data_IF_015410034569
#
_entry.id   IF_015410034569
#
_cell.length_a   1.000
_cell.length_b   1.000
_cell.length_c   1.000
_cell.angle_alpha   90.00
_cell.angle_beta   90.00
_cell.angle_gamma   90.00
#
_symmetry.space_group_name_H-M   'P 1'
#
loop_
_entity.id
_entity.type
_entity.pdbx_description
1 polymer ?
#
# COMPACT_ATOMS: atom_id res chain seq x y z
N UNK A 1 -0.08 -8.43 23.71
CA UNK A 1 -0.19 -7.05 23.86
C UNK A 1 -1.67 -6.45 23.40
N UNK A 2 -2.59 -5.34 23.83
CA UNK A 2 -3.60 -5.12 23.11
C UNK A 2 -2.94 -4.29 21.84
N UNK A 3 -3.91 -4.31 20.79
CA UNK A 3 -3.90 -4.00 19.25
C UNK A 3 -5.07 -3.77 18.94
N UNK A 4 -5.33 -2.48 18.54
CA UNK A 4 -6.22 -2.02 17.38
C UNK A 4 -6.24 -2.14 16.26
N UNK A 5 -6.47 -2.92 15.40
CA UNK A 5 -6.23 -2.39 13.66
C UNK A 5 -7.31 -2.44 12.92
N UNK A 6 -7.61 -1.18 12.51
CA UNK A 6 -8.21 -0.63 11.41
C UNK A 6 -7.90 -0.69 10.37
N UNK A 7 -8.80 -1.26 9.06
CA UNK A 7 -8.97 -1.23 7.85
C UNK A 7 -8.74 -3.13 7.81
N UNK A 8 -9.04 -3.59 9.17
CA UNK A 8 -8.89 -5.04 9.10
C UNK A 8 -9.50 -5.82 7.79
N UNK A 9 -10.64 -5.53 7.52
CA UNK A 9 -11.46 -6.03 6.41
C UNK A 9 -10.69 -5.95 5.02
N UNK A 10 -9.55 -5.07 4.58
CA UNK A 10 -8.94 -4.29 3.31
C UNK A 10 -7.61 -5.93 2.86
N UNK A 11 -7.15 -5.61 2.46
CA UNK A 11 -6.09 -7.06 1.29
C UNK A 11 -4.90 -6.82 2.56
N UNK A 12 -3.99 -5.81 2.94
CA UNK A 12 -3.22 -5.77 3.94
C UNK A 12 -4.14 -5.66 4.96
N UNK A 13 -5.04 -6.03 5.78
CA UNK A 13 -5.64 -6.00 6.96
C UNK A 13 -6.08 -7.12 7.15
N UNK A 14 -6.42 -7.59 6.27
CA UNK A 14 -6.35 -9.33 6.81
C UNK A 14 -5.01 -9.86 6.73
N UNK A 15 -4.01 -9.74 5.96
CA UNK A 15 -3.04 -10.43 6.41
C UNK A 15 -2.24 -9.69 7.54
N UNK A 16 -2.43 -9.02 7.71
CA UNK A 16 -1.66 -8.06 9.40
C UNK A 16 -2.53 -9.30 10.61
N UNK A 17 -4.00 -8.71 10.27
CA UNK A 17 -4.75 -9.80 11.15
C UNK A 17 -4.70 -11.53 11.72
N UNK A 18 -3.90 -12.28 10.56
CA UNK A 18 -3.78 -13.32 10.45
C UNK A 18 -2.20 -13.42 10.96
N UNK A 19 -1.56 -12.78 10.89
CA UNK A 19 -0.04 -12.72 11.39
C UNK A 19 -0.09 -12.21 12.55
N UNK A 20 -1.05 -11.36 12.82
CA UNK A 20 -0.92 -10.50 15.03
C UNK A 20 -1.57 -12.19 16.16
N UNK A 21 -1.53 -13.34 15.46
CA UNK A 21 -1.85 -14.23 16.37
C UNK A 21 -1.67 -14.34 18.02
N UNK A 22 -0.62 -13.78 18.47
CA UNK A 22 0.11 -13.93 19.80
C UNK A 22 -0.91 -12.52 20.77
N UNK A 23 -1.39 -12.07 20.00
CA UNK A 23 -1.53 -10.59 20.13
C UNK A 23 -3.31 -10.30 20.40
N UNK A 24 -3.55 -9.97 21.44
CA UNK A 24 -5.05 -9.16 22.03
C UNK A 24 -5.40 -8.27 20.74
N UNK A 25 -5.85 -8.86 19.51
CA UNK A 25 -6.47 -7.71 18.69
C UNK A 25 -8.04 -7.23 18.97
N UNK A 26 -8.38 -6.53 18.42
CA UNK A 26 -8.90 -5.45 18.07
C UNK A 26 -9.59 -4.83 16.75
N UNK A 27 -10.39 -5.31 15.91
CA UNK A 27 -10.85 -4.86 14.48
C UNK A 27 -11.39 -3.85 14.29
N UNK A 28 -11.56 -2.99 13.85
CA UNK A 28 -12.42 -1.66 13.59
C UNK A 28 -12.42 -1.42 12.08
N UNK A 29 -13.55 -1.00 11.52
CA UNK A 29 -14.19 -1.13 10.43
C UNK A 29 -15.50 -1.40 10.18
N UNK A 30 -16.44 -1.15 8.70
CA UNK A 30 -17.66 -1.10 8.61
C UNK A 30 -18.19 -2.85 8.28
N UNK A 31 -17.00 -3.79 8.23
CA UNK A 31 -17.52 -5.47 8.02
C UNK A 31 -18.70 -5.83 9.25
N UNK A 32 -19.33 -6.31 8.76
CA UNK A 32 -19.72 -7.54 10.25
C UNK A 32 -18.72 -8.07 10.85
N UNK A 33 -17.70 -8.74 10.60
CA UNK A 33 -16.89 -9.23 10.90
C UNK A 33 -15.77 -8.65 11.70
N UNK A 34 -15.77 -7.52 12.27
CA UNK A 34 -15.35 -6.25 13.11
C UNK A 34 -15.80 -6.36 14.31
N UNK A 35 -15.10 -6.87 15.48
CA UNK A 35 -14.90 -6.12 17.04
C UNK A 35 -15.44 -5.14 17.24
N UNK A 36 -15.32 -3.61 16.31
CA UNK A 36 -15.68 -2.42 16.46
C UNK A 36 -16.48 -2.40 15.26
N UNK A 37 -17.64 -2.36 14.83
CA UNK A 37 -17.92 -1.77 13.47
C UNK A 37 -18.76 -0.71 13.32
N UNK A 38 -17.35 -0.04 12.92
CA UNK A 38 -17.68 1.71 13.28
C UNK A 38 -16.92 2.16 11.52
N UNK A 39 -17.64 3.22 11.17
CA UNK A 39 -16.99 3.96 9.94
C UNK A 39 -16.14 5.36 10.33
N UNK A 40 -14.56 4.67 10.24
CA UNK A 40 -13.79 5.94 10.33
C UNK A 40 -13.96 7.67 10.11
N UNK A 41 -14.48 7.52 9.12
CA UNK A 41 -14.99 8.85 8.73
C UNK A 41 -16.13 9.47 9.51
N UNK A 42 -16.72 9.03 10.84
CA UNK A 42 -17.68 8.99 11.50
C UNK A 42 -17.07 9.48 12.97
N UNK A 43 -17.67 10.15 13.93
CA UNK A 43 -17.32 10.47 15.61
C UNK A 43 -17.16 8.79 15.78
N UNK A 44 -15.99 8.84 16.35
CA UNK A 44 -15.61 7.43 17.04
C UNK A 44 -15.98 8.18 18.85
N UNK A 45 -15.89 6.52 18.94
CA UNK A 45 -15.79 6.56 20.64
C UNK A 45 -14.03 6.46 20.87
N UNK A 46 -14.31 6.89 22.66
CA UNK A 46 -12.99 7.27 23.33
C UNK A 46 -12.18 5.09 22.67
N UNK A 47 -10.71 5.58 22.38
CA UNK A 47 -10.23 4.54 21.87
C UNK A 47 -8.97 4.13 22.84
N UNK A 48 -8.93 3.96 23.79
CA UNK A 48 -7.65 4.11 25.26
C UNK A 48 -7.79 2.69 25.42
N UNK A 49 -6.83 2.42 26.01
CA UNK A 49 -6.07 1.32 26.78
C UNK A 49 -5.73 0.38 25.53
N UNK A 50 -4.80 0.91 24.51
CA UNK A 50 -4.40 -0.55 22.86
C UNK A 50 -2.64 0.26 23.64
N UNK A 51 -1.79 -0.84 23.44
CA UNK A 51 -0.11 -0.80 23.91
C UNK A 51 -0.20 -0.74 21.88
N UNK A 52 -0.73 -0.94 21.19
CA UNK A 52 -0.04 -0.66 19.93
C UNK A 52 -1.67 -0.09 18.95
N UNK A 53 -1.57 0.15 18.15
CA UNK A 53 -2.16 0.99 17.24
C UNK A 53 -1.76 0.96 15.44
N UNK A 54 -2.67 -0.09 14.78
CA UNK A 54 -1.49 -0.25 13.28
C UNK A 54 -3.21 0.16 12.75
N UNK A 55 -2.71 1.30 12.21
CA UNK A 55 -3.92 1.96 11.13
C UNK A 55 -3.28 1.49 9.40
N UNK A 56 -4.62 0.62 9.35
CA UNK A 56 -4.53 0.28 8.06
C UNK A 56 -5.82 0.40 7.42
N UNK A 57 -6.24 1.50 7.50
CA UNK A 57 -7.74 1.66 6.98
C UNK A 57 -6.86 3.09 5.72
N UNK A 58 -7.90 2.89 4.99
CA UNK A 58 -7.32 3.79 3.82
C UNK A 58 -8.32 3.55 2.61
N UNK A 59 -8.60 4.55 1.04
CA UNK A 59 -8.65 4.58 0.38
C UNK A 59 -7.93 4.55 -0.77
N UNK A 60 -8.01 3.11 -1.36
CA UNK A 60 -6.62 3.52 -2.82
C UNK A 60 -7.48 2.46 -3.72
N UNK A 61 -6.17 2.33 -4.58
CA UNK A 61 -6.48 1.36 -5.99
C UNK A 61 -7.78 1.44 -6.73
N UNK A 62 -7.99 3.09 -7.16
CA UNK A 62 -8.92 4.16 -7.85
C UNK A 62 -8.48 4.85 -8.64
N UNK A 63 -8.91 5.10 -9.81
CA UNK A 63 -8.77 6.43 -10.60
C UNK A 63 -9.59 7.10 -9.97
N UNK A 64 -10.07 8.38 -9.50
CA UNK A 64 -11.02 9.02 -9.55
C UNK A 64 -11.73 9.64 -10.77
N UNK A 65 -13.29 9.55 -10.92
CA UNK A 65 -13.61 9.56 -12.20
C UNK A 65 -14.22 10.89 -11.98
N UNK A 66 -14.73 11.44 -10.91
CA UNK A 66 -15.20 12.82 -10.57
C UNK A 66 -14.32 13.29 -8.91
N UNK A 67 -14.89 14.51 -8.50
CA UNK A 67 -14.77 15.61 -7.60
C UNK A 67 -14.98 14.83 -6.67
N UNK A 68 -16.53 14.14 -6.52
CA UNK A 68 -16.92 13.28 -5.02
C UNK A 68 -16.25 12.34 -4.59
N UNK A 69 -15.67 11.66 -6.15
CA UNK A 69 -14.21 10.43 -5.87
C UNK A 69 -12.72 10.62 -5.53
N UNK A 70 -12.59 12.24 -5.61
CA UNK A 70 -11.72 12.53 -4.95
C UNK A 70 -11.49 13.03 -3.93
N UNK A 71 -12.67 13.70 -3.73
CA UNK A 71 -12.88 14.26 -2.47
C UNK A 71 -12.57 12.77 -1.29
N UNK A 72 -13.23 11.67 -1.21
CA UNK A 72 -13.31 10.52 -0.92
C UNK A 72 -12.04 10.27 -0.05
N UNK A 73 -10.56 10.62 -0.69
CA UNK A 73 -9.81 10.26 -0.54
C UNK A 73 -9.13 11.06 0.56
N UNK A 74 -9.65 12.19 0.35
CA UNK A 74 -9.01 13.49 1.34
C UNK A 74 -10.23 13.05 2.80
N UNK A 75 -11.48 12.44 2.50
CA UNK A 75 -12.17 11.96 3.53
C UNK A 75 -11.72 11.05 4.67
N UNK A 76 -11.64 10.07 3.77
CA UNK A 76 -11.15 8.64 4.24
C UNK A 76 -9.77 8.51 5.03
N UNK A 77 -8.37 8.79 3.89
CA UNK A 77 -6.98 9.14 4.25
C UNK A 77 -6.89 10.13 5.35
N UNK A 78 -7.59 11.40 5.33
CA UNK A 78 -6.55 12.62 6.22
C UNK A 78 -7.88 12.55 7.36
N UNK A 79 -9.37 12.87 6.96
CA UNK A 79 -9.94 13.45 7.81
C UNK A 79 -10.49 12.12 8.81
N UNK A 80 -10.45 10.63 8.38
CA UNK A 80 -10.60 9.66 8.82
C UNK A 80 -9.38 8.87 10.03
N UNK A 81 -8.23 9.29 9.34
CA UNK A 81 -6.92 9.40 10.21
C UNK A 81 -7.05 10.51 11.78
N UNK A 82 -7.56 11.91 11.39
CA UNK A 82 -7.50 12.72 12.41
C UNK A 82 -8.66 12.12 13.63
N UNK A 83 -9.89 11.20 12.85
CA UNK A 83 -10.77 11.43 13.90
C UNK A 83 -10.30 9.98 14.61
N UNK A 84 -9.51 9.41 14.03
CA UNK A 84 -8.75 8.06 14.81
C UNK A 84 -7.48 8.56 15.97
N UNK A 85 -6.67 9.83 15.26
CA UNK A 85 -5.93 10.18 16.73
C UNK A 85 -6.65 10.82 17.88
N UNK A 86 -7.60 11.63 17.36
CA UNK A 86 -8.71 12.26 18.21
C UNK A 86 -9.41 11.34 19.32
N UNK A 87 -9.86 10.41 18.68
CA UNK A 87 -10.43 9.34 19.60
C UNK A 87 -9.43 8.79 20.38
N UNK A 88 -7.86 8.64 19.81
CA UNK A 88 -6.72 7.39 21.25
C UNK A 88 -5.88 8.45 22.26
N UNK A 89 -6.61 10.25 21.87
CA UNK A 89 -6.32 10.79 22.94
C UNK A 89 -7.16 11.09 23.76
N UNK A 90 -8.31 11.15 23.84
CA UNK A 90 -9.35 11.42 24.63
C UNK A 90 -9.32 10.43 26.10
N UNK A 91 -9.50 11.16 26.82
CA UNK A 91 -10.02 10.31 28.51
C UNK A 91 -8.62 8.94 28.45
N UNK A 92 -7.47 9.09 28.32
CA UNK A 92 -7.07 8.13 28.50
C UNK A 92 -5.65 8.39 28.00
N UNK A 93 -4.85 7.18 27.87
CA UNK A 93 -2.94 6.89 27.83
C UNK A 93 -3.32 6.81 26.50
N UNK A 94 -2.29 7.11 25.43
CA UNK A 94 -2.32 7.26 24.02
C UNK A 94 -1.61 5.90 23.95
N UNK A 95 -1.41 4.98 23.28
CA UNK A 95 -0.76 4.16 23.14
C UNK A 95 0.72 4.39 22.75
N UNK A 96 1.70 2.98 23.30
CA UNK A 96 2.95 3.14 22.97
C UNK A 96 3.58 3.05 21.66
N UNK A 97 2.85 2.43 20.87
CA UNK A 97 3.62 2.71 18.86
C UNK A 97 1.87 2.67 18.25
N UNK A 98 2.20 3.58 17.45
CA UNK A 98 1.41 4.06 16.33
C UNK A 98 1.57 3.48 14.82
N UNK A 99 1.72 2.63 14.35
CA UNK A 99 2.02 1.91 13.03
C UNK A 99 1.11 2.65 12.00
N UNK A 100 1.71 3.37 10.96
CA UNK A 100 0.94 3.88 9.78
C UNK A 100 1.02 3.48 8.76
N UNK A 101 0.01 2.76 7.96
CA UNK A 101 0.28 2.46 6.64
C UNK A 101 0.26 3.53 5.13
N UNK A 102 1.43 3.88 4.82
CA UNK A 102 1.35 4.59 4.09
C UNK A 102 2.00 4.61 2.92
N UNK A 103 2.21 4.98 1.72
CA UNK A 103 2.82 4.67 0.38
C UNK A 103 4.02 5.38 -0.05
N UNK A 104 4.63 5.20 -1.15
CA UNK A 104 5.60 5.94 -2.12
C UNK A 104 4.67 6.66 -3.06
N UNK A 105 3.70 6.71 -3.23
CA UNK A 105 3.18 7.59 -3.82
C UNK A 105 3.03 8.74 -3.61
N UNK A 106 2.92 9.18 -2.04
CA UNK A 106 3.31 10.62 -1.25
C UNK A 106 4.62 11.43 -2.59
N UNK A 107 5.61 11.12 -3.11
CA UNK A 107 6.52 11.57 -3.79
C UNK A 107 6.12 11.62 -5.45
N UNK A 108 4.71 11.85 -5.66
CA UNK A 108 4.41 12.28 -7.25
C UNK A 108 5.40 11.65 -8.00
N UNK A 109 6.11 10.65 -8.22
CA UNK A 109 7.11 10.17 -9.18
C UNK A 109 6.23 9.16 -9.63
N UNK A 110 6.49 9.07 -11.14
CA UNK A 110 5.74 8.16 -12.22
C UNK A 110 7.38 7.47 -12.56
N UNK A 111 8.54 7.86 -12.51
CA UNK A 111 10.11 7.62 -12.88
C UNK A 111 11.18 7.59 -11.50
N UNK A 112 11.80 6.77 -11.73
CA UNK A 112 12.76 7.05 -10.58
C UNK A 112 13.64 5.92 -10.38
N UNK A 113 15.03 5.56 -9.68
CA UNK A 113 15.40 4.69 -9.08
C UNK A 113 16.40 5.01 -7.95
N UNK A 114 16.27 3.86 -7.01
CA UNK A 114 16.76 4.01 -5.60
C UNK A 114 16.28 5.51 -4.58
N UNK A 115 14.94 6.01 -4.95
CA UNK A 115 14.50 7.39 -4.14
C UNK A 115 14.20 6.85 -2.71
N UNK A 116 15.06 7.79 -1.99
CA UNK A 116 15.08 7.84 -0.80
C UNK A 116 13.91 8.43 0.38
N UNK A 117 13.90 8.02 1.17
CA UNK A 117 13.03 8.74 2.14
C UNK A 117 13.35 10.22 2.67
N UNK A 118 14.26 10.86 2.71
CA UNK A 118 14.67 12.14 2.34
C UNK A 118 14.12 12.90 0.82
N UNK A 119 13.89 11.96 0.00
CA UNK A 119 12.98 13.04 -1.38
C UNK A 119 11.83 13.67 -1.00
N UNK A 120 11.37 14.81 -1.96
CA UNK A 120 10.56 15.52 -1.56
C UNK A 120 9.19 14.64 -1.99
N UNK A 121 8.53 15.64 -1.12
CA UNK A 121 7.23 14.81 -1.22
C UNK A 121 6.31 15.81 -2.45
N UNK A 122 6.35 15.01 -3.28
CA UNK A 122 5.43 15.90 -4.16
C UNK A 122 4.11 15.68 -4.82
N UNK A 123 3.56 15.00 -4.20
CA UNK A 123 2.17 13.86 -4.50
C UNK A 123 1.29 15.09 -5.14
N UNK A 124 0.82 14.84 -6.19
CA UNK A 124 -0.34 15.40 -7.06
C UNK A 124 -2.18 15.01 -7.16
N UNK A 125 -1.53 13.50 -6.96
CA UNK A 125 -2.82 12.64 -7.11
C UNK A 125 -3.57 12.66 -5.98
N UNK A 126 -5.26 12.81 -5.96
CA UNK A 126 -5.68 12.60 -4.56
C UNK A 126 -5.54 12.02 -3.81
N UNK A 127 -4.63 10.73 -4.35
CA UNK A 127 -4.36 9.59 -3.37
C UNK A 127 -3.02 9.92 -2.62
N UNK A 128 -2.23 10.65 -3.22
CA UNK A 128 -0.59 10.70 -2.91
C UNK A 128 -1.15 11.46 -1.92
N UNK A 129 -1.74 13.06 -2.14
CA UNK A 129 -1.61 14.51 -1.27
C UNK A 129 -2.96 13.83 -0.46
N UNK A 130 -3.53 13.03 -0.05
CA UNK A 130 -4.51 12.50 1.26
C UNK A 130 -3.08 11.51 2.11
N UNK A 131 -2.45 10.69 1.88
CA UNK A 131 -1.83 10.03 2.57
C UNK A 131 -0.80 10.83 2.82
N UNK A 132 -0.38 11.75 2.05
CA UNK A 132 1.10 13.06 2.49
C UNK A 132 0.58 13.27 3.74
N UNK A 133 -1.07 14.56 3.78
CA UNK A 133 -1.04 15.36 5.02
C UNK A 133 -1.16 14.18 6.13
N UNK A 134 -1.72 12.67 5.86
CA UNK A 134 -2.26 12.24 6.93
C UNK A 134 -1.06 11.66 7.75
N UNK A 135 0.50 11.22 7.13
CA UNK A 135 1.14 11.38 7.59
C UNK A 135 1.72 12.62 8.56
N UNK A 136 1.89 13.45 7.99
CA UNK A 136 1.87 14.99 8.83
C UNK A 136 0.85 15.54 10.43
N UNK A 137 -0.44 15.03 10.09
CA UNK A 137 -0.67 14.44 11.10
C UNK A 137 -0.79 13.73 12.07
N UNK A 138 0.13 12.42 12.04
CA UNK A 138 0.53 11.20 12.47
C UNK A 138 1.91 11.92 12.94
N UNK A 139 2.11 12.15 12.59
CA UNK A 139 3.98 12.92 12.62
C UNK A 139 4.00 13.83 14.11
N UNK A 140 2.55 14.79 13.98
CA UNK A 140 2.39 15.94 14.70
C UNK A 140 1.95 15.11 15.91
N UNK A 141 0.64 14.48 16.11
CA UNK A 141 0.20 14.07 17.12
C UNK A 141 1.02 13.35 18.05
N UNK A 142 1.59 12.29 17.14
CA UNK A 142 2.90 11.19 17.87
C UNK A 142 3.77 12.35 18.91
N UNK A 143 4.50 13.58 18.59
CA UNK A 143 5.14 14.05 18.79
C UNK A 143 4.44 15.03 20.36
N UNK A 144 3.09 14.97 19.92
CA UNK A 144 2.63 15.71 21.12
C UNK A 144 1.94 14.81 22.03
N UNK A 145 1.99 13.68 21.86
CA UNK A 145 1.64 12.71 22.83
C UNK A 145 2.65 11.73 23.21
N UNK A 146 4.02 12.35 23.21
CA UNK A 146 5.24 11.00 22.94
C UNK A 146 4.50 9.72 22.50
N UNK A 147 4.02 9.42 21.71
CA UNK A 147 4.10 8.23 20.91
C UNK A 147 4.73 7.43 19.65
N UNK A 148 5.38 6.66 20.14
CA UNK A 148 6.17 5.86 18.84
C UNK A 148 5.57 5.64 17.60
N UNK A 149 5.65 6.95 16.23
CA UNK A 149 5.15 6.45 15.28
C UNK A 149 5.98 6.09 14.39
N UNK A 150 5.71 5.05 14.03
CA UNK A 150 6.48 4.25 12.71
C UNK A 150 5.66 4.07 11.58
N UNK A 151 5.73 5.09 10.62
CA UNK A 151 5.16 4.95 9.22
C UNK A 151 5.75 4.31 7.78
N UNK A 152 5.09 3.37 7.21
CA UNK A 152 5.26 2.40 6.00
C UNK A 152 5.23 3.27 4.75
N UNK A 153 6.08 3.55 4.31
CA UNK A 153 5.78 3.96 2.79
C UNK A 153 5.98 2.78 2.00
N UNK A 154 4.61 1.81 1.57
CA UNK A 154 4.64 0.94 0.99
C UNK A 154 5.32 1.15 -0.69
N UNK A 155 5.26 0.26 -0.89
CA UNK A 155 5.38 0.10 -3.02
C UNK A 155 4.27 -0.47 -3.24
N UNK A 156 4.74 -1.31 -4.18
CA UNK A 156 3.48 -2.49 -4.71
C UNK A 156 3.57 -3.62 -4.13
N UNK A 157 2.20 -3.80 -2.85
CA UNK A 157 2.17 -4.95 -1.86
C UNK A 157 1.68 -5.88 -2.67
N UNK A 158 2.56 -7.06 -2.71
CA UNK A 158 2.03 -8.79 -3.26
C UNK A 158 1.32 -9.54 -2.52
N UNK A 159 0.45 -9.96 -2.83
CA UNK A 159 -0.06 -11.46 -1.76
C UNK A 159 -1.20 -12.20 -2.58
N UNK A 160 -1.88 -13.07 -2.10
CA UNK A 160 -2.90 -13.53 -2.69
C UNK A 160 -4.08 -12.60 -2.33
N UNK A 161 -4.61 -12.74 -3.48
CA UNK A 161 -6.02 -11.32 -3.50
C UNK A 161 -5.27 -10.07 -3.28
N UNK A 162 -4.41 -9.62 -4.14
CA UNK A 162 -3.86 -8.18 -4.16
C UNK A 162 -4.84 -7.42 -5.36
N UNK A 163 -5.47 -6.64 -4.74
CA UNK A 163 -6.02 -5.42 -5.36
C UNK A 163 -5.36 -5.17 -6.71
N UNK A 164 -6.32 -4.00 -7.72
CA UNK A 164 -5.49 -3.32 -8.42
C UNK A 164 -4.85 -3.84 -9.74
N UNK A 165 -3.97 -3.33 -9.92
CA UNK A 165 -3.28 -4.08 -11.17
C UNK A 165 -2.43 -5.43 -10.88
N UNK A 166 -2.35 -6.05 -9.48
CA UNK A 166 -1.54 -6.78 -9.80
C UNK A 166 -2.97 -8.13 -9.77
N UNK A 167 -3.57 -8.19 -9.23
CA UNK A 167 -5.30 -8.64 -9.19
C UNK A 167 -5.98 -8.38 -10.44
N UNK A 168 -5.61 -7.92 -11.17
CA UNK A 168 -6.04 -7.93 -12.58
C UNK A 168 -5.02 -8.93 -13.84
N UNK A 169 -3.97 -8.50 -13.33
CA UNK A 169 -2.94 -9.25 -14.36
C UNK A 169 -3.07 -10.90 -13.92
N UNK A 170 -3.33 -11.21 -12.21
CA UNK A 170 -4.23 -12.64 -11.51
C UNK A 170 -4.88 -12.91 -12.61
N UNK A 171 -5.54 -12.05 -12.53
CA UNK A 171 -7.23 -12.74 -13.75
C UNK A 171 -7.03 -12.98 -14.79
N UNK A 172 -6.36 -11.99 -15.67
CA UNK A 172 -6.16 -12.45 -16.92
C UNK A 172 -4.99 -13.46 -17.20
N UNK A 173 -4.24 -13.48 -16.18
CA UNK A 173 -3.31 -14.46 -16.41
C UNK A 173 -3.89 -16.07 -16.50
N UNK A 174 -5.28 -16.09 -15.28
CA UNK A 174 -5.98 -17.30 -15.09
C UNK A 174 -6.63 -17.53 -16.18
N UNK A 175 -7.05 -16.34 -16.87
CA UNK A 175 -8.01 -16.53 -17.95
C UNK A 175 -7.60 -16.64 -19.24
N UNK A 176 -5.85 -16.94 -19.68
CA UNK A 176 -5.27 -16.77 -20.85
C UNK A 176 -5.02 -15.63 -21.70
N UNK A 177 -5.90 -14.26 -20.81
CA UNK A 177 -5.92 -13.53 -21.62
C UNK A 177 -4.96 -12.21 -21.38
N UNK A 178 -3.84 -12.80 -20.69
CA UNK A 178 -2.86 -11.29 -20.59
C UNK A 178 -2.06 -11.40 -21.61
N UNK A 179 -1.80 -10.24 -21.87
CA UNK A 179 -0.65 -9.56 -23.09
C UNK A 179 0.54 -9.02 -21.56
N UNK A 180 1.83 -9.12 -22.28
CA UNK A 180 3.16 -8.38 -21.54
C UNK A 180 2.94 -7.23 -22.71
N UNK A 181 2.76 -5.84 -22.50
CA UNK A 181 3.83 -4.57 -23.15
C UNK A 181 5.11 -4.66 -23.67
N UNK A 182 5.39 -4.77 -24.70
CA UNK A 182 7.27 -4.57 -25.22
C UNK A 182 8.15 -6.14 -24.53
N UNK A 183 8.95 -5.56 -23.91
CA UNK A 183 10.02 -6.75 -23.20
C UNK A 183 9.90 -6.74 -22.05
N UNK A 184 8.99 -5.45 -21.13
CA UNK A 184 8.76 -6.18 -19.45
C UNK A 184 9.59 -5.37 -18.76
N UNK A 185 10.60 -4.73 -19.47
CA UNK A 185 11.89 -4.60 -18.31
C UNK A 185 12.14 -3.00 -17.76
N UNK A 186 10.98 -2.70 -17.79
CA UNK A 186 10.46 -1.80 -15.86
C UNK A 186 10.42 -2.05 -15.18
N UNK A 187 10.90 -1.98 -13.93
CA UNK A 187 11.67 -2.58 -12.84
C UNK A 187 10.37 -1.78 -11.80
N UNK A 188 9.64 -2.03 -10.76
CA UNK A 188 9.36 -2.25 -9.95
C UNK A 188 9.54 -2.26 -8.04
N UNK A 189 9.88 -1.18 -7.56
CA UNK A 189 9.78 -2.48 -5.81
C UNK A 189 8.33 -2.47 -5.46
N UNK A 190 8.56 -3.60 -4.96
CA UNK A 190 7.76 -4.89 -4.34
C UNK A 190 7.72 -4.42 -2.95
N UNK A 191 6.89 -5.40 -2.13
CA UNK A 191 7.28 -5.58 -1.11
C UNK A 191 5.94 -7.24 -0.62
N UNK A 192 6.12 -8.15 0.04
CA UNK A 192 5.34 -9.09 0.20
C UNK A 192 4.33 -8.73 1.63
N UNK A 193 3.24 -8.76 1.28
CA UNK A 193 2.33 -8.55 1.95
C UNK A 193 2.22 -9.28 3.66
N UNK A 194 2.91 -10.28 4.03
CA UNK A 194 3.32 -10.91 5.07
C UNK A 194 4.18 -10.24 5.41
N UNK A 195 5.60 -10.29 4.96
CA UNK A 195 6.45 -9.63 5.46
C UNK A 195 6.27 -7.83 6.18
N UNK A 196 5.51 -7.38 5.42
CA UNK A 196 5.50 -6.53 6.06
C UNK A 196 4.36 -6.49 7.40
N UNK A 197 3.60 -7.60 7.32
CA UNK A 197 2.55 -8.13 8.93
C UNK A 197 3.52 -8.48 10.00
N UNK A 198 4.85 -9.27 9.36
CA UNK A 198 6.04 -9.24 10.31
C UNK A 198 6.81 -8.89 11.19
N UNK A 199 6.76 -7.61 9.99
CA UNK A 199 7.79 -6.33 10.72
C UNK A 199 6.30 -5.82 11.70
N UNK A 200 5.35 -5.78 11.59
CA UNK A 200 4.17 -4.90 12.17
C UNK A 200 4.20 -5.58 13.69
N UNK A 201 4.38 -7.01 13.66
CA UNK A 201 3.97 -7.86 14.82
C UNK A 201 5.07 -7.64 15.82
N UNK A 202 6.30 -7.18 15.66
CA UNK A 202 7.26 -6.54 16.48
C UNK A 202 7.80 -4.95 16.45
N UNK A 203 6.25 -4.26 15.83
CA UNK A 203 6.67 -2.49 15.96
C UNK A 203 7.10 -2.17 17.15
N UNK A 204 7.07 -2.83 18.22
CA UNK A 204 6.28 -2.13 19.51
C UNK A 204 8.01 -1.15 19.87
N UNK A 205 7.36 0.30 19.96
CA UNK A 205 8.60 1.26 20.30
C UNK A 205 9.48 1.34 19.12
N UNK A 206 9.15 1.02 17.94
CA UNK A 206 10.09 1.58 16.70
C UNK A 206 9.06 2.83 16.01
N UNK A 207 9.72 3.48 15.80
CA UNK A 207 9.54 4.98 15.25
C UNK A 207 10.42 5.30 13.89
N UNK A 208 9.72 6.16 12.98
CA UNK A 208 10.52 6.88 12.00
C UNK A 208 9.69 6.79 10.76
N UNK A 209 9.89 7.04 9.20
CA UNK A 209 9.53 6.80 7.99
C UNK A 209 10.26 6.00 7.21
N UNK A 210 9.66 4.82 7.05
CA UNK A 210 10.62 3.98 6.05
C UNK A 210 10.05 3.45 5.02
N UNK A 211 11.15 3.47 3.95
CA UNK A 211 10.77 2.36 2.55
C UNK A 211 10.79 0.68 3.40
N UNK A 212 10.06 0.27 3.01
CA UNK A 212 9.81 -1.35 2.78
C UNK A 212 10.00 -2.11 1.21
N UNK A 213 10.23 -2.85 0.90
CA UNK A 213 10.66 -3.17 -0.34
C UNK A 213 11.33 -4.80 -0.15
N UNK A 214 11.55 -5.54 -1.40
CA UNK A 214 11.68 -6.64 -1.12
C UNK A 214 13.35 -6.93 -1.89
N UNK A 215 13.96 -5.50 -1.54
CA UNK A 215 15.35 -5.07 -2.11
C UNK A 215 15.93 -5.36 -3.63
N UNK A 216 15.07 -6.47 -4.29
CA UNK A 216 15.25 -6.81 -5.82
C UNK A 216 14.54 -6.20 -6.15
N UNK A 217 13.35 -5.49 -6.40
CA UNK A 217 12.81 -4.52 -7.51
C UNK A 217 12.65 -5.36 -8.92
N UNK A 218 11.87 -6.46 -9.05
CA UNK A 218 11.29 -7.02 -10.37
C UNK A 218 11.17 -5.94 -11.02
N UNK A 219 11.77 -6.97 -12.50
CA UNK A 219 10.44 -6.06 -14.06
C UNK A 219 9.65 -6.43 -13.82
N UNK A 220 8.28 -5.54 -15.01
CA UNK A 220 7.23 -6.98 -15.07
C UNK A 220 7.44 -7.78 -15.49
N UNK A 221 8.29 -8.08 -16.82
CA UNK A 221 8.36 -9.03 -17.46
C UNK A 221 8.91 -10.98 -16.20
N UNK A 222 9.84 -10.28 -15.38
CA UNK A 222 10.01 -11.39 -14.39
C UNK A 222 8.85 -11.26 -13.41
N UNK A 223 8.12 -10.23 -12.98
CA UNK A 223 6.63 -10.64 -12.06
C UNK A 223 5.80 -11.81 -12.98
N UNK A 224 5.69 -11.19 -13.96
CA UNK A 224 4.65 -11.71 -14.62
C UNK A 224 4.82 -13.39 -15.05
N UNK A 225 6.23 -13.56 -15.74
CA UNK A 225 6.82 -14.93 -15.64
C UNK A 225 6.62 -16.06 -14.39
N UNK A 226 7.38 -15.30 -13.33
CA UNK A 226 6.90 -15.65 -11.73
C UNK A 226 4.73 -16.36 -11.62
N UNK A 227 4.53 -15.44 -11.59
CA UNK A 227 3.25 -15.47 -11.44
C UNK A 227 2.34 -16.37 -12.50
N UNK A 228 2.74 -15.97 -14.02
CA UNK A 228 2.52 -17.36 -14.84
C UNK A 228 2.69 -18.75 -14.68
N UNK A 229 3.92 -18.87 -13.91
CA UNK A 229 4.60 -20.06 -13.45
C UNK A 229 4.02 -20.75 -12.24
N UNK A 230 3.49 -20.07 -11.25
CA UNK A 230 2.45 -20.19 -9.96
C UNK A 230 1.04 -20.71 -10.61
N UNK A 231 0.50 -20.19 -11.98
CA UNK A 231 -0.89 -20.59 -12.41
C UNK A 231 -0.80 -21.46 -13.47
N UNK A 232 0.06 -22.29 -13.82
CA UNK A 232 0.29 -23.11 -14.93
C UNK A 232 0.00 -22.42 -16.12
N UNK A 233 0.20 -21.03 -16.29
CA UNK A 233 -0.43 -20.01 -17.62
C UNK A 233 0.43 -20.35 -18.48
N UNK A 234 0.61 -19.33 -19.45
CA UNK A 234 1.67 -18.63 -20.57
C UNK A 234 0.99 -16.79 -20.59
N UNK A 235 2.31 -16.29 -20.87
CA UNK A 235 2.28 -14.86 -20.99
C UNK A 235 2.85 -14.94 -22.78
N UNK A 236 2.16 -13.80 -23.21
CA UNK A 236 2.12 -13.80 -24.64
C UNK A 236 2.63 -12.46 -24.14
N UNK A 237 3.54 -11.71 -25.33
CA UNK A 237 3.56 -10.28 -25.43
C UNK A 237 3.46 -9.77 -26.88
N UNK A 238 3.34 -8.15 -26.69
CA UNK A 238 2.63 -7.40 -27.71
C UNK A 238 3.94 -6.57 -27.91
N UNK A 239 4.02 -6.56 -29.26
CA UNK A 239 5.32 -5.44 -29.82
C UNK A 239 5.33 -4.17 -29.17
N UNK A 240 6.07 -3.34 -28.68
CA UNK A 240 5.82 -1.78 -27.95
C UNK A 240 5.56 -0.80 -29.05
N UNK A 241 5.30 -1.18 -30.38
CA UNK A 241 5.30 -0.12 -31.33
C UNK A 241 3.50 -0.62 -31.65
N UNK A 242 3.03 -1.62 -31.78
CA UNK A 242 1.87 -2.37 -31.62
C UNK A 242 1.03 -1.05 -30.81
N UNK A 243 1.45 -1.66 -29.44
CA UNK A 243 0.70 -0.45 -28.10
C UNK A 243 0.74 0.67 -27.89
N UNK A 244 1.65 0.97 -28.76
CA UNK A 244 1.74 2.40 -28.76
C UNK A 244 0.83 3.10 -29.75
N UNK A 245 0.27 2.10 -31.15
CA UNK A 245 -0.40 2.38 -31.63
C UNK A 245 -1.99 2.39 -31.02
N UNK A 246 -1.99 1.04 -30.42
CA UNK A 246 -3.58 1.02 -29.59
C UNK A 246 -3.64 2.17 -28.83
N UNK A 247 -2.75 2.84 -28.22
CA UNK A 247 -2.62 3.55 -27.11
C UNK A 247 -2.97 4.92 -27.40
N UNK A 248 -2.25 5.52 -28.81
CA UNK A 248 -3.22 6.78 -29.49
C UNK A 248 -4.57 6.33 -29.44
N UNK A 249 -4.67 5.37 -30.46
CA UNK A 249 -6.44 5.46 -30.32
C UNK A 249 -6.86 5.30 -29.31
N UNK A 250 -6.55 4.79 -28.09
CA UNK A 250 -7.04 4.79 -26.62
C UNK A 250 -7.30 6.21 -25.96
N UNK A 251 -6.42 7.22 -26.25
CA UNK A 251 -6.67 8.52 -26.02
C UNK A 251 -7.49 8.98 -26.44
N UNK A 252 -8.12 8.75 -28.03
CA UNK A 252 -9.46 9.15 -28.30
C UNK A 252 -10.58 9.02 -27.82
N UNK A 253 -10.95 7.72 -26.80
CA UNK A 253 -11.92 7.43 -26.41
C UNK A 253 -12.12 7.69 -25.17
N UNK A 254 -13.14 8.68 -24.70
CA UNK A 254 -12.88 9.23 -23.05
C UNK A 254 -13.20 7.74 -22.43
N UNK A 255 -12.48 7.48 -21.06
CA UNK A 255 -12.37 6.03 -20.43
C UNK A 255 -11.90 4.77 -20.67
N UNK A 256 -10.74 5.34 -21.60
CA UNK A 256 -10.19 3.92 -22.44
C UNK A 256 -9.52 3.13 -21.44
N UNK A 257 -9.73 1.83 -20.93
CA UNK A 257 -8.94 1.11 -20.35
C UNK A 257 -7.27 0.98 -20.26
N UNK A 258 -6.78 1.48 -21.82
CA UNK A 258 -5.60 1.98 -21.97
C UNK A 258 -5.35 2.49 -22.93
N UNK A 259 -4.24 3.80 -22.78
CA UNK A 259 -4.26 5.24 -23.26
C UNK A 259 -2.71 4.75 -23.07
N UNK A 260 -1.73 6.21 -23.65
CA UNK A 260 0.20 6.99 -23.62
C UNK A 260 -0.06 6.73 -22.09
N UNK A 261 -0.89 7.51 -20.99
CA UNK A 261 -0.39 7.34 -19.76
C UNK A 261 -0.06 6.35 -19.19
N UNK A 262 -1.07 5.32 -19.31
CA UNK A 262 -0.74 3.76 -18.86
C UNK A 262 0.24 3.28 -19.53
N UNK A 263 0.61 3.64 -20.57
CA UNK A 263 1.56 2.36 -21.36
C UNK A 263 2.90 3.20 -20.82
N UNK A 264 3.23 4.40 -20.53
CA UNK A 264 4.05 5.30 -20.01
C UNK A 264 4.58 4.94 -18.08
N UNK A 265 3.08 4.74 -17.75
CA UNK A 265 3.57 3.74 -16.57
C UNK A 265 4.34 2.26 -16.66
N UNK A 266 4.07 1.80 -17.62
CA UNK A 266 4.36 0.47 -17.69
C UNK A 266 5.88 0.36 -18.80
N UNK A 267 6.35 1.59 -18.94
CA UNK A 267 7.61 1.50 -19.53
C UNK A 267 9.17 2.07 -18.64
N UNK A 268 8.45 2.68 -18.09
CA UNK A 268 9.92 3.51 -16.83
C UNK A 268 9.72 3.04 -15.53
N UNK A 269 11.03 2.69 -15.14
CA UNK A 269 11.36 1.83 -13.63
C UNK A 269 11.17 3.01 -12.33
N UNK A 270 10.61 2.39 -11.37
CA UNK A 270 10.11 3.18 -10.62
C UNK A 270 10.63 2.42 -9.35
N UNK A 271 11.67 3.00 -8.52
CA UNK A 271 12.24 2.14 -7.36
C UNK A 271 12.76 3.03 -6.16
N UNK A 272 12.36 2.56 -5.11
CA UNK A 272 12.50 3.09 -3.76
C UNK A 272 13.45 2.20 -2.75
N UNK A 273 14.65 3.02 -2.33
CA UNK A 273 16.08 2.37 -1.51
C UNK A 273 15.26 2.23 0.05
N UNK A 274 15.52 0.58 0.41
CA UNK A 274 15.28 0.37 1.99
C UNK A 274 16.26 0.36 2.68
N UNK A 275 17.28 0.74 2.26
CA UNK A 275 18.59 0.31 2.83
C UNK A 275 18.58 1.24 4.12
N UNK A 276 17.69 2.27 4.96
CA UNK A 276 17.74 2.72 5.95
C UNK A 276 16.33 1.48 6.61
N UNK A 277 16.02 1.03 6.77
CA UNK A 277 14.75 0.22 7.07
C UNK A 277 15.86 -0.81 7.61
N UNK A 278 16.71 -1.51 6.63
CA UNK A 278 17.27 -2.44 6.89
C UNK A 278 18.30 -1.95 7.78
N UNK A 279 19.17 -1.07 8.43
CA UNK A 279 20.12 -0.82 9.19
C UNK A 279 19.33 -0.39 10.24
N UNK A 280 18.20 0.20 10.44
CA UNK A 280 17.29 0.84 11.98
C UNK A 280 16.22 -0.24 12.11
N UNK A 281 15.77 -1.62 11.42
CA UNK A 281 14.53 -2.11 11.76
C UNK A 281 14.80 -3.29 11.30
N UNK A 282 16.16 -3.83 11.06
CA UNK A 282 16.57 -5.30 10.78
C UNK A 282 15.69 -5.77 9.99
N UNK A 283 15.50 -4.71 8.74
CA UNK A 283 14.34 -5.12 7.78
C UNK A 283 15.34 -6.43 6.71
N UNK A 284 14.89 -7.87 6.76
CA UNK A 284 14.73 -8.37 5.89
C UNK A 284 14.19 -9.68 5.06
N UNK A 285 13.88 -9.26 4.24
CA UNK A 285 12.58 -9.08 3.70
C UNK A 285 12.57 -10.82 2.68
N UNK A 286 11.76 -11.20 2.30
CA UNK A 286 11.54 -12.65 1.26
C UNK A 286 11.66 -12.08 -0.25
N UNK A 287 12.49 -11.92 -1.01
CA UNK A 287 12.66 -11.62 -2.45
C UNK A 287 10.84 -12.28 -2.81
N UNK A 288 10.53 -11.57 -3.85
CA UNK A 288 8.82 -11.73 -3.71
C UNK A 288 9.03 -12.99 -4.95
N UNK A 289 9.91 -12.72 -5.98
CA UNK A 289 9.98 -13.94 -7.01
C UNK A 289 10.61 -15.17 -6.39
N UNK A 290 10.99 -15.18 -5.43
CA UNK A 290 11.12 -16.47 -4.46
C UNK A 290 10.07 -17.03 -3.70
N UNK A 291 8.90 -16.14 -3.65
CA UNK A 291 7.57 -16.55 -2.96
C UNK A 291 7.04 -16.98 -3.62
N UNK A 292 5.92 -18.15 -3.11
CA UNK A 292 4.53 -18.30 -3.86
C UNK A 292 3.40 -17.70 -3.51
N UNK A 293 3.60 -16.45 -3.45
CA UNK A 293 2.25 -15.92 -3.07
C UNK A 293 1.12 -15.56 -3.59
N UNK A 294 0.18 -16.18 -4.41
CA UNK A 294 -0.67 -16.46 -5.36
C UNK A 294 -1.37 -18.09 -4.87
N UNK A 295 -0.50 -19.06 -4.51
CA UNK A 295 -1.08 -20.35 -3.74
C UNK A 295 -1.53 -20.51 -2.30
#
# INVERSE_FOLDING_TARGET
MKVLLTGAGGFLGRIIRQTLTEHEVTTLGRGEDMDLRLDICSPLPDLNGYDMVVHAAGKAHMVPKDEEQSAAFMRVNLEGTRMLLDALARNGKAPGTLVFISTVAVYGKEEGLGITESNPLDAMTPYGVSKRLAEREVETWAKEHQVSALILRLPLVVGKGAPGNLGAMERHLRRGTYFRIGDGGARRSMVLGSDVAELIARAQGLSGTYHVTDGRHPSFRELDMHMASQLGSKVRAIPETMARAMAKIGDLIPGSPFDSYRLGKLSHSLTFDDARAVRELGWSPTPVLESRFLV
#
